data_IF_685488030547
#
_entry.id   IF_685488030547
#
_cell.length_a   1.000
_cell.length_b   1.000
_cell.length_c   1.000
_cell.angle_alpha   90.00
_cell.angle_beta   90.00
_cell.angle_gamma   90.00
#
_symmetry.space_group_name_H-M   'P 1'
#
loop_
_entity.id
_entity.type
_entity.pdbx_description
1 polymer ?
#
# COMPACT_ATOMS: atom_id res chain seq x y z
N UNK A 1 5.82 -8.56 8.07
CA UNK A 1 5.92 -7.08 9.10
C UNK A 1 6.64 -7.28 10.39
N UNK A 2 6.41 -8.29 11.47
CA UNK A 2 7.14 -8.68 12.57
C UNK A 2 8.47 -9.53 12.31
N UNK A 3 8.52 -10.08 11.41
CA UNK A 3 9.88 -11.01 11.00
C UNK A 3 10.93 -9.72 10.72
N UNK A 4 10.46 -8.53 9.42
CA UNK A 4 11.43 -7.89 9.40
C UNK A 4 11.67 -6.39 10.70
N UNK A 5 10.93 -6.74 11.74
CA UNK A 5 11.49 -5.45 12.48
C UNK A 5 11.64 -6.54 13.66
N UNK A 6 12.06 -7.65 13.86
CA UNK A 6 12.68 -8.60 14.72
C UNK A 6 11.88 -8.40 16.27
N UNK A 7 10.24 -8.06 16.37
CA UNK A 7 9.22 -7.67 17.04
C UNK A 7 8.54 -7.90 17.07
N UNK A 8 6.95 -8.29 17.42
CA UNK A 8 5.88 -8.24 17.26
C UNK A 8 5.13 -6.77 17.09
N UNK A 9 4.34 -7.26 15.95
CA UNK A 9 3.73 -5.93 16.34
C UNK A 9 2.04 -5.61 17.55
N UNK A 10 2.33 -4.55 17.96
CA UNK A 10 1.07 -4.29 18.96
C UNK A 10 0.16 -4.14 18.20
N UNK A 11 -1.09 -4.30 18.54
CA UNK A 11 -2.48 -4.37 17.45
C UNK A 11 -3.38 -3.87 18.47
N UNK A 12 -4.03 -3.35 18.36
CA UNK A 12 -5.64 -2.39 19.15
C UNK A 12 -6.68 -2.98 18.09
N UNK A 13 -7.70 -3.52 19.13
CA UNK A 13 -9.67 -3.51 18.46
C UNK A 13 -9.83 -2.05 17.78
N UNK A 14 -10.23 -1.93 16.64
CA UNK A 14 -10.89 -0.80 16.28
C UNK A 14 -12.14 -0.72 17.01
N UNK A 15 -12.73 0.04 16.65
CA UNK A 15 -13.82 1.30 17.92
C UNK A 15 -15.46 0.42 17.23
N UNK A 16 -15.75 0.16 15.89
CA UNK A 16 -17.00 -0.03 15.33
C UNK A 16 -16.76 -1.20 14.02
N UNK A 17 -15.93 -1.86 13.80
CA UNK A 17 -15.87 -3.28 13.45
C UNK A 17 -15.42 -4.07 14.20
N UNK A 18 -15.44 -5.81 13.71
CA UNK A 18 -14.44 -6.77 14.51
C UNK A 18 -13.16 -6.86 13.99
N UNK A 19 -12.28 -5.57 13.82
CA UNK A 19 -10.86 -5.62 13.69
C UNK A 19 -9.84 -5.06 14.12
N UNK A 20 -8.18 -5.64 14.15
CA UNK A 20 -7.54 -5.05 14.56
C UNK A 20 -6.42 -4.14 13.97
N UNK A 21 -5.69 -3.27 14.46
CA UNK A 21 -5.27 -2.24 13.58
C UNK A 21 -4.04 -2.28 14.35
N UNK A 22 -2.64 -1.65 14.31
CA UNK A 22 -1.40 -1.73 15.13
C UNK A 22 -1.36 -0.37 15.59
N UNK A 23 -1.35 -0.64 16.66
CA UNK A 23 -1.40 0.40 17.98
C UNK A 23 -0.51 1.87 17.95
N UNK A 24 0.38 1.59 16.98
CA UNK A 24 0.93 2.67 16.78
C UNK A 24 0.91 3.74 15.15
N UNK A 25 -0.22 4.13 14.82
CA UNK A 25 -0.20 4.67 13.72
C UNK A 25 -0.94 6.33 14.39
N UNK A 26 -1.01 6.76 13.32
CA UNK A 26 -1.15 7.94 13.03
C UNK A 26 -2.95 8.20 12.99
N UNK A 27 -3.42 7.48 11.75
CA UNK A 27 -4.51 7.35 11.30
C UNK A 27 -5.23 6.27 11.40
N UNK A 28 -6.59 5.80 11.87
CA UNK A 28 -7.65 4.86 11.79
C UNK A 28 -8.95 5.30 10.84
N UNK A 29 -9.41 4.70 9.59
CA UNK A 29 -10.27 5.11 9.20
C UNK A 29 -10.90 3.93 9.28
N UNK A 30 -12.45 3.85 10.14
CA UNK A 30 -13.03 2.27 10.18
C UNK A 30 -14.34 2.55 9.27
N UNK A 31 -14.87 1.35 8.82
CA UNK A 31 -15.88 1.44 7.86
C UNK A 31 -16.25 0.28 7.39
N UNK A 32 -17.32 0.19 6.51
CA UNK A 32 -17.74 -0.97 5.56
C UNK A 32 -17.33 -0.25 3.74
N UNK A 33 -17.57 -1.65 2.88
CA UNK A 33 -18.08 -1.24 1.54
C UNK A 33 -19.34 -2.26 1.71
N UNK A 34 -20.60 -1.75 1.01
CA UNK A 34 -21.77 -2.06 0.46
C UNK A 34 -21.61 -2.57 -0.53
N UNK A 35 -21.79 -4.05 -0.69
CA UNK A 35 -21.73 -4.80 -2.34
C UNK A 35 -22.45 -4.68 -3.50
N UNK A 36 -22.33 -4.18 -4.27
CA UNK A 36 -22.61 -3.38 -5.25
C UNK A 36 -23.35 -1.95 -5.12
N UNK A 37 -22.37 -1.09 -4.17
CA UNK A 37 -22.26 0.09 -4.73
C UNK A 37 -21.12 0.60 -4.86
N UNK A 38 -21.26 1.33 -6.04
CA UNK A 38 -19.98 1.39 -7.06
C UNK A 38 -20.38 3.15 -7.22
N UNK A 39 -19.23 3.88 -8.04
CA UNK A 39 -19.14 5.28 -7.51
C UNK A 39 -18.07 5.45 -8.80
N UNK A 40 -17.97 6.65 -9.71
CA UNK A 40 -16.39 6.87 -10.99
C UNK A 40 -15.77 6.89 -10.05
N UNK A 41 -14.69 6.73 -10.08
CA UNK A 41 -13.62 7.26 -9.94
C UNK A 41 -12.40 7.92 -10.63
N UNK A 42 -11.58 8.31 -10.88
CA UNK A 42 -10.51 8.88 -12.14
C UNK A 42 -10.86 9.94 -12.78
N UNK A 43 -10.71 10.95 -13.53
CA UNK A 43 -9.40 10.11 -14.11
C UNK A 43 -8.32 10.29 -13.10
N UNK A 44 -7.20 9.80 -13.03
CA UNK A 44 -5.81 9.43 -12.00
C UNK A 44 -4.75 9.57 -13.30
N UNK A 45 -3.40 10.03 -12.31
CA UNK A 45 -2.30 10.18 -13.01
C UNK A 45 -1.90 9.03 -12.18
N UNK A 46 -1.26 7.55 -13.06
CA UNK A 46 -0.96 6.47 -12.46
C UNK A 46 0.32 6.75 -12.21
N UNK A 47 1.46 5.33 -11.99
CA UNK A 47 2.60 4.92 -11.97
C UNK A 47 3.18 4.67 -13.42
N UNK A 48 2.81 4.67 -14.48
CA UNK A 48 3.36 4.47 -15.91
C UNK A 48 3.21 5.94 -16.24
N UNK A 49 3.14 7.15 -15.35
CA UNK A 49 3.28 8.57 -15.96
C UNK A 49 2.19 8.94 -16.97
N UNK A 50 1.19 7.91 -17.37
CA UNK A 50 -0.53 7.87 -17.92
C UNK A 50 -1.72 8.54 -17.00
N UNK A 51 -2.98 9.30 -17.69
CA UNK A 51 -3.94 9.19 -17.31
C UNK A 51 -5.06 7.65 -17.06
N UNK A 52 -5.06 7.05 -16.03
CA UNK A 52 -6.04 5.86 -16.42
C UNK A 52 -7.37 6.56 -16.35
N UNK A 53 -8.32 5.99 -16.77
CA UNK A 53 -9.44 6.79 -17.23
C UNK A 53 -10.63 6.25 -16.34
N UNK A 54 -11.70 6.76 -16.56
CA UNK A 54 -12.56 6.67 -15.48
C UNK A 54 -13.22 5.25 -15.45
N UNK A 55 -13.45 4.61 -13.76
CA UNK A 55 -13.73 3.56 -13.75
C UNK A 55 -15.02 3.35 -12.64
N UNK A 56 -15.98 2.40 -12.49
CA UNK A 56 -16.66 2.38 -11.39
C UNK A 56 -16.24 1.42 -10.15
N UNK A 57 -15.73 2.03 -8.77
CA UNK A 57 -14.90 1.56 -7.67
C UNK A 57 -16.05 1.72 -6.72
N UNK A 58 -15.82 0.81 -5.61
CA UNK A 58 -16.33 0.34 -4.67
C UNK A 58 -16.59 1.67 -3.48
N UNK A 59 -17.69 1.86 -3.18
CA UNK A 59 -17.35 3.21 -2.29
C UNK A 59 -17.09 2.61 -1.11
N UNK A 60 -16.22 3.49 0.02
CA UNK A 60 -15.83 3.30 1.32
C UNK A 60 -16.66 4.41 2.05
N UNK A 61 -17.71 3.58 3.16
CA UNK A 61 -18.18 4.29 4.14
C UNK A 61 -17.84 4.21 5.38
N UNK A 62 -17.66 5.61 5.72
CA UNK A 62 -16.71 5.73 6.88
C UNK A 62 -17.86 6.19 8.23
N UNK A 63 -17.14 5.10 9.20
CA UNK A 63 -17.89 5.04 10.23
C UNK A 63 -17.36 5.57 11.70
N UNK A 64 -15.99 5.69 11.90
CA UNK A 64 -15.23 6.07 12.70
C UNK A 64 -13.70 6.44 11.80
N UNK A 65 -13.28 7.99 12.61
CA UNK A 65 -11.91 8.33 12.33
C UNK A 65 -11.05 8.21 13.80
N UNK A 66 -10.48 7.85 14.03
CA UNK A 66 -9.42 7.24 15.38
C UNK A 66 -8.16 7.91 14.89
N UNK A 67 -7.13 8.73 16.05
CA UNK A 67 -5.77 9.42 15.06
C UNK A 67 -5.24 9.58 16.80
N UNK A 68 -3.96 9.68 16.63
CA UNK A 68 -2.95 10.18 17.82
C UNK A 68 -3.21 11.86 17.96
N UNK A 69 -2.44 12.27 19.49
CA UNK A 69 -2.99 14.17 19.47
C UNK A 69 -1.87 14.38 18.24
N UNK A 70 -0.78 14.48 18.08
CA UNK A 70 0.25 14.83 17.39
C UNK A 70 0.07 14.19 16.20
N UNK A 71 -0.68 14.05 15.25
CA UNK A 71 -1.05 12.69 13.89
C UNK A 71 -0.29 13.29 13.28
N UNK A 72 0.71 12.67 12.01
CA UNK A 72 0.81 13.45 11.06
C UNK A 72 0.21 12.33 10.06
N UNK A 73 -0.02 13.39 8.68
CA UNK A 73 -0.89 12.66 7.66
C UNK A 73 0.18 12.22 6.57
N UNK A 74 0.82 10.83 6.60
CA UNK A 74 1.82 10.63 5.38
C UNK A 74 0.82 10.56 4.18
N UNK A 75 1.14 11.17 2.93
CA UNK A 75 1.09 11.19 1.76
C UNK A 75 1.81 11.24 1.13
N UNK A 76 1.49 10.59 -0.54
CA UNK A 76 2.45 10.13 -1.29
C UNK A 76 2.13 10.84 -2.68
N UNK A 77 2.59 10.53 -4.10
CA UNK A 77 2.54 11.32 -5.23
C UNK A 77 3.07 10.31 -5.90
N UNK A 78 2.35 9.81 -7.12
CA UNK A 78 2.27 8.42 -8.20
C UNK A 78 2.44 9.35 -9.09
N UNK A 79 3.04 9.12 -10.40
CA UNK A 79 3.16 9.64 -12.02
C UNK A 79 4.38 9.50 -12.73
N UNK A 80 5.02 9.66 -13.39
CA UNK A 80 6.10 9.62 -14.12
C UNK A 80 7.38 9.02 -13.29
N UNK A 81 8.28 7.84 -13.57
CA UNK A 81 8.68 7.27 -12.49
C UNK A 81 10.38 7.74 -13.12
N UNK A 82 10.60 7.76 -11.54
CA UNK A 82 11.01 6.83 -10.21
C UNK A 82 10.04 7.94 -9.34
N UNK A 83 9.02 7.71 -8.56
CA UNK A 83 8.48 8.19 -7.58
C UNK A 83 8.31 7.57 -6.25
N UNK A 84 7.71 7.36 -5.22
CA UNK A 84 7.71 6.89 -4.40
C UNK A 84 7.91 5.36 -4.14
N UNK A 85 6.75 4.86 -4.74
CA UNK A 85 6.47 3.62 -4.89
C UNK A 85 7.43 2.87 -5.91
N UNK A 86 7.91 3.42 -6.92
CA UNK A 86 9.04 2.55 -7.36
C UNK A 86 10.07 2.31 -6.16
N UNK A 87 10.79 2.72 -5.90
CA UNK A 87 11.73 2.45 -4.60
C UNK A 87 10.81 1.37 -3.39
N UNK A 88 9.56 1.55 -3.23
CA UNK A 88 9.25 0.61 -2.66
C UNK A 88 8.99 -0.59 -3.43
N UNK A 89 8.65 -1.06 -4.73
CA UNK A 89 8.47 -1.87 -5.88
C UNK A 89 10.31 -2.37 -5.75
N UNK A 90 11.03 -1.79 -5.90
CA UNK A 90 12.74 -2.07 -6.08
C UNK A 90 13.52 -2.82 -4.78
N UNK A 91 12.75 -2.64 -3.44
CA UNK A 91 13.10 -3.26 -2.41
C UNK A 91 12.23 -5.18 -2.17
N UNK A 92 11.03 -5.05 -3.03
CA UNK A 92 10.26 -6.30 -3.24
C UNK A 92 11.93 -6.98 -4.15
N UNK A 93 11.89 -6.58 -5.08
CA UNK A 93 12.92 -7.26 -6.03
C UNK A 93 14.04 -7.89 -5.46
N UNK A 94 14.56 -7.00 -3.90
CA UNK A 94 15.97 -7.87 -3.09
C UNK A 94 15.46 -8.57 -2.48
N UNK A 95 14.01 -8.25 -2.15
CA UNK A 95 13.26 -9.43 -0.87
C UNK A 95 13.20 -11.04 -1.72
N UNK A 96 12.67 -10.52 -2.83
CA UNK A 96 12.08 -12.15 -4.08
C UNK A 96 13.86 -12.56 -4.60
N UNK A 97 14.89 -11.66 -4.71
CA UNK A 97 15.92 -12.35 -5.61
C UNK A 97 16.38 -13.95 -4.76
N UNK A 98 16.80 -13.71 -3.35
CA UNK A 98 17.04 -15.19 -2.64
C UNK A 98 16.06 -16.51 -3.00
N UNK A 99 14.88 -16.18 -3.43
CA UNK A 99 14.21 -16.93 -4.02
C UNK A 99 14.43 -17.72 -5.05
N UNK A 100 14.13 -16.43 -5.67
CA UNK A 100 14.71 -16.90 -7.47
C UNK A 100 16.05 -17.27 -7.66
N UNK A 101 17.25 -17.50 -6.72
CA UNK A 101 18.64 -17.92 -6.71
C UNK A 101 17.96 -19.44 -5.86
N UNK A 102 17.50 -19.70 -5.65
CA UNK A 102 16.75 -21.17 -5.07
C UNK A 102 16.54 -21.90 -6.16
N UNK A 103 15.86 -21.57 -7.06
CA UNK A 103 15.17 -22.59 -8.00
C UNK A 103 16.46 -22.59 -9.36
N UNK A 104 16.68 -21.06 -9.47
CA UNK A 104 17.79 -20.56 -10.39
C UNK A 104 19.01 -19.98 -9.98
N UNK A 105 19.86 -21.33 -9.65
CA UNK A 105 21.39 -20.92 -9.03
C UNK A 105 22.57 -20.05 -9.72
N UNK A 106 22.09 -19.75 -11.34
CA UNK A 106 22.60 -18.92 -12.04
C UNK A 106 22.40 -17.64 -12.20
N UNK A 107 21.47 -17.59 -11.58
CA UNK A 107 21.07 -15.87 -11.51
C UNK A 107 21.54 -15.18 -10.45
N UNK A 108 22.95 -14.24 -11.22
CA UNK A 108 23.84 -13.48 -10.12
C UNK A 108 22.91 -11.89 -9.63
N UNK A 109 22.12 -11.33 -10.52
CA UNK A 109 21.43 -10.53 -9.94
C UNK A 109 20.43 -9.87 -10.43
N UNK A 110 19.10 -9.35 -10.08
CA UNK A 110 17.96 -8.93 -11.13
C UNK A 110 17.45 -7.45 -10.54
N UNK A 111 17.34 -6.62 -11.61
CA UNK A 111 16.91 -5.31 -11.35
C UNK A 111 15.78 -5.00 -12.49
N UNK A 112 14.57 -3.97 -11.65
CA UNK A 112 13.77 -3.92 -12.42
C UNK A 112 14.09 -2.36 -12.59
N UNK A 113 14.01 -1.91 -13.44
CA UNK A 113 14.57 -0.05 -14.13
C UNK A 113 13.31 0.61 -13.88
N UNK A 114 13.71 1.49 -13.66
CA UNK A 114 12.36 2.91 -13.34
C UNK A 114 11.47 3.29 -14.43
N UNK A 115 12.54 2.80 -15.87
CA UNK A 115 12.22 3.58 -17.28
C UNK A 115 10.96 2.07 -17.48
N UNK A 116 11.02 1.55 -16.61
CA UNK A 116 10.26 -0.15 -17.28
C UNK A 116 8.62 -0.07 -16.92
N UNK A 117 8.09 1.02 -16.98
CA UNK A 117 6.93 1.39 -16.61
C UNK A 117 6.37 1.80 -17.47
#
# INVERSE_FOLDING_TARGET
AGFLRRKSIELVRCKTIDLEVPADVDFVLEGYVQPGEMRPEGPFGDHTGYYTAVEDYPVFHLTAITHRRDAVYPATIVGIPPMEDYYIGDACVRIFLPVFKMNFPEIVDMTLPPEGV
#
